data_IF_577830479547
#
_entry.id   IF_577830479547
#
_cell.length_a   1.000
_cell.length_b   1.000
_cell.length_c   1.000
_cell.angle_alpha   90.00
_cell.angle_beta   90.00
_cell.angle_gamma   90.00
#
_symmetry.space_group_name_H-M   'P 1'
#
loop_
_entity.id
_entity.type
_entity.pdbx_description
1 polymer ?
#
# COMPACT_ATOMS: atom_id res chain seq x y z
N UNK A 1 45.96 20.74 32.10
CA UNK A 1 44.14 20.46 32.73
C UNK A 1 43.75 21.39 31.40
N UNK A 2 43.35 20.79 30.45
CA UNK A 2 42.45 21.66 29.34
C UNK A 2 41.21 22.32 29.86
N UNK A 3 40.85 23.56 30.12
CA UNK A 3 39.60 23.94 30.25
C UNK A 3 38.17 23.94 29.02
N UNK A 4 37.28 22.86 29.08
CA UNK A 4 36.50 22.93 28.02
C UNK A 4 35.63 24.54 28.45
N UNK A 5 36.13 25.31 28.18
CA UNK A 5 35.20 27.11 27.98
C UNK A 5 34.27 27.48 26.85
N UNK A 6 33.75 25.91 26.27
CA UNK A 6 32.93 26.37 25.46
C UNK A 6 31.52 26.51 26.02
N UNK A 7 31.16 27.56 26.24
CA UNK A 7 29.72 28.25 26.49
C UNK A 7 28.91 27.89 25.68
N UNK A 8 27.68 26.59 25.64
CA UNK A 8 26.97 25.89 24.78
C UNK A 8 26.37 26.82 24.18
N UNK A 9 26.57 27.30 22.60
CA UNK A 9 25.93 28.03 21.93
C UNK A 9 25.13 27.19 21.16
N UNK A 10 24.05 27.37 21.75
CA UNK A 10 22.79 26.64 20.96
C UNK A 10 23.05 27.03 19.33
N UNK A 11 22.48 26.14 18.38
CA UNK A 11 22.87 26.72 16.59
C UNK A 11 21.85 27.92 17.02
N UNK A 12 22.21 28.92 16.01
CA UNK A 12 21.18 29.60 15.34
C UNK A 12 20.09 29.07 14.92
N UNK A 13 18.87 28.91 15.77
CA UNK A 13 17.76 28.48 15.26
C UNK A 13 17.20 29.10 13.96
N UNK A 14 17.53 28.34 12.60
CA UNK A 14 16.62 28.49 11.70
C UNK A 14 15.30 29.29 11.60
N UNK A 15 15.18 30.67 12.00
CA UNK A 15 13.59 31.26 11.52
C UNK A 15 12.53 31.02 10.15
N UNK A 16 13.35 29.84 9.55
CA UNK A 16 12.45 29.41 8.50
C UNK A 16 11.44 29.07 8.56
N UNK A 17 9.80 29.57 8.69
CA UNK A 17 8.81 29.15 8.77
C UNK A 17 8.52 27.35 8.26
N UNK A 18 9.00 26.65 9.43
CA UNK A 18 8.66 25.58 8.61
C UNK A 18 6.70 25.13 8.28
N UNK A 19 6.77 24.40 7.21
CA UNK A 19 5.66 23.81 6.81
C UNK A 19 5.08 22.67 7.88
N UNK A 20 4.26 23.02 8.90
CA UNK A 20 3.92 22.21 9.79
C UNK A 20 2.23 21.79 9.01
N UNK A 21 1.89 20.92 8.89
CA UNK A 21 0.57 19.81 8.65
C UNK A 21 0.13 18.77 9.72
N UNK A 22 -1.04 19.18 10.22
CA UNK A 22 -1.70 18.03 11.11
C UNK A 22 -2.64 17.42 10.60
N UNK A 23 -2.72 16.40 10.76
CA UNK A 23 -3.84 15.98 10.35
C UNK A 23 -4.81 14.90 11.71
N UNK A 24 -5.63 14.58 11.34
CA UNK A 24 -6.47 13.83 12.56
C UNK A 24 -7.08 12.54 12.04
N UNK A 25 -6.26 11.65 13.19
CA UNK A 25 -6.58 10.01 12.62
C UNK A 25 -7.56 9.63 13.68
N UNK A 26 -8.37 8.54 14.07
CA UNK A 26 -8.64 7.42 14.69
C UNK A 26 -7.29 6.45 14.85
N UNK A 27 -7.40 5.97 16.12
CA UNK A 27 -6.81 4.89 16.92
C UNK A 27 -5.99 3.94 15.95
N UNK A 28 -6.84 3.11 15.44
CA UNK A 28 -6.18 2.46 14.82
C UNK A 28 -5.86 2.52 12.97
N UNK A 29 -6.26 3.65 12.46
CA UNK A 29 -5.57 4.59 11.22
C UNK A 29 -4.51 4.52 11.44
N UNK A 30 -4.06 5.34 12.38
CA UNK A 30 -2.96 6.01 12.97
C UNK A 30 -1.84 4.62 13.77
N UNK A 31 -2.36 3.38 13.73
CA UNK A 31 -1.37 2.53 14.03
C UNK A 31 -1.59 1.39 12.81
N UNK A 32 -2.39 1.56 11.95
CA UNK A 32 -2.24 1.01 10.66
C UNK A 32 -1.51 1.35 9.88
N UNK A 33 -1.20 2.83 9.77
CA UNK A 33 0.10 3.92 9.74
C UNK A 33 1.41 3.27 9.94
N UNK A 34 1.51 3.36 11.12
CA UNK A 34 3.02 2.41 11.65
C UNK A 34 3.23 1.05 10.99
N UNK A 35 2.68 0.37 11.08
CA UNK A 35 2.76 -0.62 10.26
C UNK A 35 3.28 -0.85 8.79
N UNK A 36 2.66 0.11 7.83
CA UNK A 36 2.86 0.50 7.18
C UNK A 36 4.18 1.05 6.42
N UNK A 37 4.63 1.56 7.59
CA UNK A 37 5.60 2.53 7.47
C UNK A 37 7.09 1.88 7.64
N UNK A 38 6.46 1.33 8.69
CA UNK A 38 7.61 -0.32 9.48
C UNK A 38 8.14 -1.09 8.10
N UNK A 39 7.18 -1.90 7.48
CA UNK A 39 7.25 -2.67 6.25
C UNK A 39 8.16 -1.83 4.95
N UNK A 40 7.70 -0.60 5.01
CA UNK A 40 9.11 0.03 4.03
C UNK A 40 10.02 0.61 4.78
N UNK A 41 10.77 0.56 5.78
CA UNK A 41 12.04 0.17 6.45
C UNK A 41 12.07 1.79 6.56
N UNK A 42 10.76 2.88 6.42
CA UNK A 42 10.92 4.45 6.73
C UNK A 42 10.32 4.83 8.11
N UNK A 43 10.38 6.55 8.20
CA UNK A 43 9.68 6.48 9.69
C UNK A 43 8.21 7.01 9.28
N UNK A 44 7.52 6.81 10.13
CA UNK A 44 5.68 7.75 10.10
C UNK A 44 5.79 8.75 9.24
N UNK A 45 6.46 9.92 9.82
CA UNK A 45 6.33 11.30 8.87
C UNK A 45 6.86 10.95 7.22
N UNK A 46 7.83 10.33 7.26
CA UNK A 46 8.59 10.64 6.08
C UNK A 46 7.39 9.69 5.00
N UNK A 47 7.09 8.52 5.61
CA UNK A 47 5.54 7.63 4.54
C UNK A 47 4.63 8.69 4.59
N UNK A 48 4.36 9.91 5.58
CA UNK A 48 3.28 11.26 4.82
C UNK A 48 3.58 11.43 4.18
N UNK A 49 5.09 12.25 4.19
CA UNK A 49 5.42 13.20 3.35
C UNK A 49 5.41 12.69 1.87
N UNK A 50 5.91 11.45 1.63
CA UNK A 50 5.39 10.32 0.48
C UNK A 50 4.12 10.28 0.41
N UNK A 51 2.92 9.80 0.95
CA UNK A 51 1.83 10.23 0.84
C UNK A 51 1.41 11.53 -0.05
N UNK A 52 1.78 12.61 1.12
CA UNK A 52 1.39 13.90 0.49
C UNK A 52 1.74 14.24 -1.19
N UNK A 53 2.88 13.63 -0.66
CA UNK A 53 3.70 14.04 -2.42
C UNK A 53 3.31 13.40 -3.11
N UNK A 54 2.88 12.43 -3.36
CA UNK A 54 2.26 11.46 -4.61
C UNK A 54 0.86 11.34 -4.83
N UNK A 55 0.43 12.07 -3.46
CA UNK A 55 -1.38 12.17 -3.90
C UNK A 55 -1.84 13.66 -4.36
N UNK A 56 -0.71 14.01 -5.53
CA UNK A 56 -1.26 14.83 -6.17
C UNK A 56 -2.49 15.04 -7.40
N UNK A 57 -3.37 13.65 -6.71
CA UNK A 57 -4.48 13.25 -7.55
C UNK A 57 -5.65 13.36 -6.49
N UNK A 58 -7.11 13.27 -7.00
CA UNK A 58 -8.24 13.31 -5.58
C UNK A 58 -8.48 12.20 -5.37
N UNK A 59 -7.79 11.15 -5.02
CA UNK A 59 -8.18 9.59 -4.96
C UNK A 59 -9.20 9.08 -3.64
N UNK A 60 -10.64 9.92 -3.74
CA UNK A 60 -11.23 9.28 -2.93
C UNK A 60 -11.75 7.87 -2.97
N UNK A 61 -10.90 6.85 -2.94
CA UNK A 61 -11.10 5.56 -3.03
C UNK A 61 -10.50 5.04 -1.75
N UNK A 62 -10.98 4.93 -0.69
CA UNK A 62 -10.53 4.00 0.23
C UNK A 62 -10.75 2.63 0.11
N UNK A 63 -9.94 1.90 -0.44
CA UNK A 63 -10.06 0.49 -0.64
C UNK A 63 -9.68 -0.43 0.64
N UNK A 64 -10.90 -0.84 1.16
CA UNK A 64 -10.45 -1.91 2.42
C UNK A 64 -9.52 -2.66 2.04
N UNK A 65 -8.20 -2.39 2.14
CA UNK A 65 -7.16 -3.22 1.93
C UNK A 65 -6.59 -4.22 2.71
N UNK A 66 -7.04 -6.11 2.79
CA UNK A 66 -6.68 -6.58 3.70
C UNK A 66 -5.76 -6.49 4.44
N UNK A 67 -5.35 -6.53 5.95
CA UNK A 67 -4.42 -6.89 6.03
C UNK A 67 -2.93 -7.56 5.89
N UNK A 68 -2.40 -6.29 5.59
CA UNK A 68 -0.74 -7.16 4.94
C UNK A 68 -0.27 -7.75 6.23
N UNK A 69 1.16 -8.68 5.74
CA UNK A 69 1.31 -9.72 6.41
C UNK A 69 2.91 -9.08 7.07
N UNK A 70 2.74 -8.24 8.13
CA UNK A 70 3.59 -7.43 9.07
C UNK A 70 4.64 -8.90 9.55
N UNK A 71 5.72 -8.77 8.86
CA UNK A 71 6.71 -10.37 9.67
C UNK A 71 7.04 -10.15 10.91
N UNK A 72 6.70 -9.40 12.47
CA UNK A 72 7.31 -9.40 13.31
C UNK A 72 7.40 -10.40 14.38
N UNK A 73 8.14 -11.46 14.04
CA UNK A 73 8.31 -12.74 14.96
C UNK A 73 8.35 -12.44 16.20
N UNK A 74 7.78 -13.53 16.57
CA UNK A 74 8.12 -13.93 17.84
C UNK A 74 7.51 -15.80 17.97
N UNK A 75 8.71 -16.64 17.66
CA UNK A 75 8.57 -18.23 17.95
C UNK A 75 7.67 -18.50 19.42
N UNK A 76 6.96 -19.88 18.93
CA UNK A 76 7.26 -21.02 19.37
C UNK A 76 6.75 -22.27 18.95
N UNK A 77 7.03 -23.24 18.36
CA UNK A 77 6.39 -24.66 18.10
C UNK A 77 6.07 -24.68 16.73
N UNK A 78 6.92 -24.71 15.59
CA UNK A 78 6.82 -25.84 14.21
C UNK A 78 7.74 -27.47 14.84
N UNK A 79 6.60 -28.23 14.78
CA UNK A 79 7.18 -29.74 14.04
C UNK A 79 6.19 -29.67 13.18
N UNK A 80 7.10 -30.97 12.34
CA UNK A 80 6.65 -31.28 10.82
C UNK A 80 6.56 -30.41 9.70
N UNK A 81 7.66 -30.66 8.92
CA UNK A 81 7.78 -30.88 7.33
C UNK A 81 7.49 -32.18 7.41
N UNK A 82 6.81 -32.59 5.80
CA UNK A 82 7.70 -32.17 4.73
C UNK A 82 6.41 -31.94 3.59
N UNK A 83 6.84 -31.97 2.21
CA UNK A 83 8.08 -32.45 1.08
C UNK A 83 7.32 -31.58 -0.14
N UNK A 84 9.25 -31.28 -1.18
CA UNK A 84 8.93 -31.47 -2.48
C UNK A 84 8.22 -30.48 -3.18
N UNK A 85 8.99 -29.49 -3.82
CA UNK A 85 8.76 -29.00 -5.22
C UNK A 85 7.73 -28.80 -5.88
N UNK A 86 7.83 -27.30 -6.63
CA UNK A 86 7.22 -26.68 -7.92
C UNK A 86 8.39 -26.08 -8.37
N UNK A 87 8.87 -25.89 -8.88
CA UNK A 87 9.23 -25.10 -10.20
C UNK A 87 7.66 -24.11 -11.36
N UNK A 88 7.79 -22.96 -11.17
CA UNK A 88 6.57 -22.42 -11.81
C UNK A 88 7.39 -21.68 -12.56
N UNK A 89 6.98 -22.08 -14.19
CA UNK A 89 7.51 -21.02 -14.81
C UNK A 89 6.43 -20.16 -15.71
N UNK A 90 6.58 -19.08 -16.08
CA UNK A 90 5.32 -18.11 -16.73
C UNK A 90 5.13 -18.80 -18.03
N UNK A 91 4.00 -19.19 -17.51
CA UNK A 91 2.87 -19.36 -18.72
C UNK A 91 2.39 -18.60 -18.69
N UNK A 92 1.71 -17.67 -19.96
CA UNK A 92 0.83 -16.91 -20.64
C UNK A 92 -0.27 -16.66 -20.00
N UNK A 93 -0.77 -15.62 -19.70
CA UNK A 93 -2.03 -15.33 -18.96
C UNK A 93 -3.18 -16.14 -19.69
N UNK A 94 -3.87 -17.00 -19.40
CA UNK A 94 -5.02 -17.42 -20.11
C UNK A 94 -6.04 -16.67 -20.12
N UNK A 95 -6.95 -16.50 -21.53
CA UNK A 95 -7.63 -15.83 -21.52
C UNK A 95 -9.06 -15.72 -20.36
N UNK A 96 -9.61 -16.97 -19.97
CA UNK A 96 -10.23 -17.66 -19.44
C UNK A 96 -10.00 -17.30 -17.78
N UNK A 97 -9.03 -17.27 -17.30
CA UNK A 97 -8.38 -16.50 -16.04
C UNK A 97 -8.69 -14.97 -15.81
N UNK A 98 -8.33 -14.37 -17.32
CA UNK A 98 -8.68 -12.80 -16.92
C UNK A 98 -9.85 -12.60 -16.83
N UNK A 99 -10.78 -13.12 -17.47
CA UNK A 99 -12.17 -13.16 -17.76
C UNK A 99 -13.06 -13.59 -15.90
N UNK A 100 -12.19 -14.85 -15.03
CA UNK A 100 -12.42 -14.95 -14.08
C UNK A 100 -12.29 -13.81 -12.96
N UNK A 101 -10.79 -13.18 -13.06
CA UNK A 101 -10.47 -12.05 -12.62
C UNK A 101 -11.40 -10.85 -12.85
N UNK A 102 -11.69 -10.51 -13.75
CA UNK A 102 -12.99 -9.40 -13.72
C UNK A 102 -14.32 -9.83 -13.31
N UNK A 103 -14.69 -11.14 -13.07
CA UNK A 103 -16.09 -11.59 -12.79
C UNK A 103 -15.94 -11.31 -10.95
N UNK A 104 -14.72 -11.75 -10.22
CA UNK A 104 -14.14 -11.18 -9.27
C UNK A 104 -14.26 -10.09 -8.77
N UNK A 105 -13.24 -9.29 -9.47
CA UNK A 105 -13.06 -7.80 -8.95
C UNK A 105 -14.70 -7.29 -8.95
N UNK A 106 -15.84 -7.60 -10.17
CA UNK A 106 -17.04 -7.38 -10.34
C UNK A 106 -18.12 -7.82 -8.92
N UNK A 107 -17.82 -8.59 -8.10
CA UNK A 107 -18.23 -8.82 -7.23
C UNK A 107 -17.64 -8.66 -5.79
N UNK A 108 -16.35 -8.17 -5.70
CA UNK A 108 -15.92 -7.62 -4.43
C UNK A 108 -16.02 -6.25 -4.27
N UNK A 109 -16.61 -5.62 -5.25
CA UNK A 109 -17.29 -3.98 -5.41
C UNK A 109 -18.46 -4.18 -5.13
N UNK A 110 -18.99 -5.26 -4.87
CA UNK A 110 -20.13 -5.13 -4.21
C UNK A 110 -22.02 -4.37 -5.03
N UNK A 111 -21.36 -4.08 -6.20
CA UNK A 111 -22.37 -3.20 -7.39
C UNK A 111 -23.45 -4.09 -7.53
N UNK A 112 -24.63 -3.57 -7.43
CA UNK A 112 -25.79 -3.79 -8.04
C UNK A 112 -25.36 -4.46 -9.87
N UNK A 113 -25.97 -5.35 -10.16
CA UNK A 113 -25.67 -5.44 -11.83
C UNK A 113 -26.44 -4.38 -13.03
N UNK A 114 -27.22 -3.54 -12.10
CA UNK A 114 -28.14 -2.71 -12.84
C UNK A 114 -27.67 -1.32 -12.96
N UNK A 115 -26.70 -1.05 -11.53
CA UNK A 115 -25.75 0.23 -11.48
C UNK A 115 -25.26 0.70 -12.50
N UNK A 116 -25.24 2.23 -13.07
CA UNK A 116 -24.29 2.85 -13.81
C UNK A 116 -22.93 2.15 -13.55
N UNK A 117 -22.35 2.55 -12.22
CA UNK A 117 -21.00 2.25 -11.80
C UNK A 117 -20.43 0.47 -12.30
N UNK A 118 -21.26 -0.47 -12.38
CA UNK A 118 -20.92 -1.96 -12.60
C UNK A 118 -20.74 -2.25 -14.47
N UNK A 119 -21.83 -1.36 -14.75
CA UNK A 119 -21.65 -1.83 -16.25
C UNK A 119 -20.51 -0.51 -16.55
N UNK A 120 -20.18 0.53 -16.27
CA UNK A 120 -18.86 1.26 -16.53
C UNK A 120 -17.81 1.14 -16.42
N UNK A 121 -17.29 -0.15 -15.48
CA UNK A 121 -16.42 -0.71 -14.67
C UNK A 121 -16.09 -2.07 -15.66
N UNK A 122 -17.46 -2.71 -15.65
CA UNK A 122 -17.23 -3.92 -16.42
C UNK A 122 -16.41 -3.92 -18.11
N UNK A 123 -17.27 -2.83 -18.47
CA UNK A 123 -17.04 -2.13 -19.60
C UNK A 123 -15.25 -2.13 -19.83
N UNK A 124 -14.92 -0.90 -18.66
CA UNK A 124 -13.42 -0.76 -18.68
C UNK A 124 -12.44 -2.09 -18.71
N UNK A 125 -12.82 -3.00 -17.79
CA UNK A 125 -11.86 -4.39 -17.38
C UNK A 125 -12.43 -5.32 -19.04
N UNK A 126 -13.41 -5.41 -19.62
CA UNK A 126 -13.41 -5.84 -20.94
C UNK A 126 -12.70 -5.29 -21.89
N UNK A 127 -12.56 -3.77 -22.16
CA UNK A 127 -11.51 -2.90 -22.79
C UNK A 127 -10.33 -3.23 -22.21
N UNK A 128 -9.71 -3.16 -20.92
CA UNK A 128 -8.61 -3.57 -21.07
C UNK A 128 -7.95 -5.25 -21.20
N UNK A 129 -8.66 -6.29 -20.80
CA UNK A 129 -8.39 -7.72 -21.47
C UNK A 129 -8.53 -7.62 -23.23
N UNK A 130 -9.15 -7.17 -23.23
CA UNK A 130 -8.85 -6.64 -24.86
C UNK A 130 -7.50 -6.19 -25.96
N UNK A 131 -7.35 -5.28 -24.60
CA UNK A 131 -5.94 -4.43 -24.93
C UNK A 131 -4.68 -5.16 -24.94
N UNK A 132 -4.64 -6.14 -23.56
CA UNK A 132 -3.43 -7.06 -23.46
C UNK A 132 -3.77 -8.46 -24.42
N UNK A 133 -4.95 -8.73 -24.81
CA UNK A 133 -4.95 -9.73 -25.96
C UNK A 133 -4.47 -9.12 -27.30
N UNK A 134 -4.20 -7.92 -27.62
CA UNK A 134 -3.73 -7.39 -29.07
C UNK A 134 -1.87 -7.03 -28.36
N UNK A 135 -1.23 -7.41 -27.16
CA UNK A 135 -0.40 -7.13 -27.06
C UNK A 135 0.89 -8.54 -26.64
N UNK A 136 -0.09 -9.29 -26.51
CA UNK A 136 0.59 -10.88 -26.41
C UNK A 136 0.46 -11.56 -28.16
#
# INVERSE_FOLDING_TARGET
>A
MLKRDIQGKFALKNDDYRQVHSLRLTDDTWKALGIAAECLGMTRADYLEEIALSNNLPSNTWVEVDPFPCNTRRNKNQDQQPDMAQTHTPTPPNMTELEALRDQVLQELKLGKQSSAYKTIQKALNQFITLLSKRL
#
